data_IF_700436210986
#
_entry.id   IF_700436210986
#
_cell.length_a   1.000
_cell.length_b   1.000
_cell.length_c   1.000
_cell.angle_alpha   90.00
_cell.angle_beta   90.00
_cell.angle_gamma   90.00
#
_symmetry.space_group_name_H-M   'P 1'
#
loop_
_entity.id
_entity.type
_entity.pdbx_description
1 polymer ?
#
# COMPACT_ATOMS: atom_id res chain seq x y z
N UNK A 1 -7.47 -25.02 0.21
CA UNK A 1 -7.84 -24.21 -0.72
C UNK A 1 -7.71 -22.77 0.26
N UNK A 2 -6.65 -21.63 -0.31
CA UNK A 2 -6.29 -20.38 0.79
C UNK A 2 -7.72 -19.48 0.58
N UNK A 3 -8.83 -19.49 1.76
CA UNK A 3 -9.74 -18.45 1.04
C UNK A 3 -9.12 -17.22 1.34
N UNK A 4 -10.14 -16.65 0.43
CA UNK A 4 -9.45 -15.45 -0.05
C UNK A 4 -10.72 -14.67 0.66
N UNK A 5 -11.36 -13.46 0.96
CA UNK A 5 -12.06 -12.51 1.87
C UNK A 5 -11.86 -11.23 1.10
N UNK A 6 -13.27 -10.61 1.06
CA UNK A 6 -12.58 -9.00 0.43
C UNK A 6 -13.85 -8.52 1.77
N UNK A 7 -13.17 -7.39 1.93
CA UNK A 7 -13.82 -6.37 2.88
C UNK A 7 -14.53 -5.59 2.28
N UNK A 8 -15.55 -4.97 2.72
CA UNK A 8 -16.48 -4.27 1.45
C UNK A 8 -17.12 -3.10 3.13
N UNK A 9 -17.39 -1.57 2.19
CA UNK A 9 -18.21 -0.81 3.67
C UNK A 9 -19.52 -0.99 3.40
N UNK A 10 -20.16 -1.17 2.21
CA UNK A 10 -21.32 -1.60 1.27
C UNK A 10 -21.21 -2.87 0.35
N UNK A 11 -22.34 -3.68 0.54
CA UNK A 11 -22.19 -4.63 -0.37
C UNK A 11 -22.24 -4.57 -2.01
N UNK A 12 -23.08 -3.41 -1.69
CA UNK A 12 -23.36 -2.72 -3.51
C UNK A 12 -21.85 -1.71 -4.35
N UNK A 13 -21.00 -2.03 -3.30
CA UNK A 13 -19.34 -1.35 -3.31
C UNK A 13 -18.24 -2.32 -4.35
N UNK A 14 -19.04 -3.50 -4.04
CA UNK A 14 -18.30 -4.38 -4.88
C UNK A 14 -19.03 -6.06 -4.47
N UNK A 15 -19.79 -6.50 -5.75
CA UNK A 15 -20.95 -7.47 -5.39
C UNK A 15 -20.28 -8.89 -5.52
N UNK A 16 -20.58 -9.62 -5.05
CA UNK A 16 -19.98 -10.83 -4.98
C UNK A 16 -20.28 -11.87 -5.72
N UNK A 17 -21.45 -11.31 -6.94
CA UNK A 17 -21.40 -11.70 -8.05
C UNK A 17 -20.21 -11.82 -9.07
N UNK A 18 -19.44 -10.10 -8.78
CA UNK A 18 -18.30 -10.34 -9.96
C UNK A 18 -17.01 -11.01 -8.85
N UNK A 19 -16.79 -12.09 -8.32
CA UNK A 19 -15.79 -12.25 -7.95
C UNK A 19 -15.99 -13.79 -7.27
N UNK A 20 -15.19 -14.79 -7.38
CA UNK A 20 -15.76 -16.00 -6.79
C UNK A 20 -15.21 -15.91 -5.21
N UNK A 21 -14.93 -14.84 -4.63
CA UNK A 21 -14.26 -15.17 -3.17
C UNK A 21 -15.04 -14.52 -2.26
N UNK A 22 -15.43 -14.54 -1.13
CA UNK A 22 -16.50 -14.36 -0.10
C UNK A 22 -16.43 -12.64 -0.16
N UNK A 23 -17.25 -12.32 -0.20
CA UNK A 23 -17.04 -10.50 -0.09
C UNK A 23 -18.21 -10.32 1.76
N UNK A 24 -17.91 -9.64 2.28
CA UNK A 24 -18.00 -9.42 4.11
C UNK A 24 -18.12 -8.03 4.11
N UNK A 25 -18.87 -7.38 4.91
CA UNK A 25 -19.13 -5.75 4.90
C UNK A 25 -18.05 -5.49 6.18
N UNK A 26 -17.51 -4.42 6.34
CA UNK A 26 -16.43 -4.55 7.51
C UNK A 26 -16.98 -4.10 8.82
N UNK A 27 -18.51 -4.00 8.80
CA UNK A 27 -18.99 -4.00 9.85
C UNK A 27 -19.22 -5.18 10.49
N UNK A 28 -20.02 -6.28 9.85
CA UNK A 28 -20.40 -7.55 9.86
C UNK A 28 -18.62 -8.72 10.52
N UNK A 29 -17.29 -7.95 9.63
CA UNK A 29 -15.79 -8.96 10.17
C UNK A 29 -16.01 -8.21 11.79
N UNK A 30 -16.13 -6.97 11.98
CA UNK A 30 -15.59 -6.21 13.10
C UNK A 30 -16.49 -6.66 14.20
N UNK A 31 -17.81 -6.87 13.97
CA UNK A 31 -18.92 -7.21 14.58
C UNK A 31 -18.58 -8.80 15.37
N UNK A 32 -18.29 -9.40 14.33
CA UNK A 32 -17.87 -10.91 14.57
C UNK A 32 -17.22 -11.54 14.96
N UNK A 33 -16.57 -12.07 16.42
CA UNK A 33 -15.47 -12.27 17.04
C UNK A 33 -15.35 -14.24 16.47
N UNK A 34 -16.30 -14.55 16.33
CA UNK A 34 -15.84 -15.94 15.85
C UNK A 34 -15.53 -16.50 14.19
N UNK A 35 -15.38 -15.31 13.52
CA UNK A 35 -15.58 -15.28 12.30
C UNK A 35 -14.16 -15.49 11.27
N UNK A 36 -14.06 -17.06 10.86
CA UNK A 36 -12.77 -17.83 10.87
C UNK A 36 -12.12 -17.71 11.81
N UNK A 37 -12.33 -17.91 12.77
CA UNK A 37 -11.96 -18.67 14.29
C UNK A 37 -11.25 -20.24 13.67
N UNK A 38 -9.64 -20.63 14.00
CA UNK A 38 -9.19 -21.18 13.88
C UNK A 38 -8.86 -21.22 12.18
N UNK A 39 -8.78 -20.39 11.69
CA UNK A 39 -8.74 -20.13 9.94
C UNK A 39 -7.66 -19.24 9.69
N UNK A 40 -6.93 -19.08 8.81
CA UNK A 40 -6.03 -18.14 8.34
C UNK A 40 -6.09 -17.51 7.25
N UNK A 41 -7.14 -16.80 6.69
CA UNK A 41 -7.86 -16.33 5.73
C UNK A 41 -6.97 -15.14 5.14
N UNK A 42 -6.87 -15.18 3.75
CA UNK A 42 -6.10 -13.88 3.04
C UNK A 42 -7.05 -12.85 2.88
N UNK A 43 -7.21 -11.52 3.08
CA UNK A 43 -7.99 -10.57 3.27
C UNK A 43 -7.95 -9.66 2.24
N UNK A 44 -8.51 -8.92 1.58
CA UNK A 44 -8.46 -7.84 0.87
C UNK A 44 -9.22 -7.12 1.19
N UNK A 45 -8.80 -5.79 1.56
CA UNK A 45 -9.78 -4.95 2.20
C UNK A 45 -9.97 -3.63 1.32
N UNK A 46 -11.27 -3.43 0.79
CA UNK A 46 -11.62 -2.71 -0.27
C UNK A 46 -12.51 -1.66 0.63
N UNK A 47 -12.42 -1.08 1.52
CA UNK A 47 -13.15 -0.23 2.63
C UNK A 47 -12.87 0.88 1.67
N UNK A 48 -13.94 1.76 2.06
CA UNK A 48 -14.18 3.63 0.96
C UNK A 48 -12.66 4.31 1.63
N UNK A 49 -11.73 4.47 3.06
CA UNK A 49 -11.36 4.98 3.55
C UNK A 49 -10.43 4.35 4.76
N UNK A 50 -9.17 4.61 4.59
CA UNK A 50 -8.29 3.97 5.43
C UNK A 50 -7.63 4.77 6.35
N UNK A 51 -8.86 6.05 6.94
CA UNK A 51 -7.82 7.56 7.99
C UNK A 51 -7.77 6.66 8.94
N UNK A 52 -7.10 6.97 10.17
CA UNK A 52 -7.30 6.71 11.57
C UNK A 52 -8.68 6.50 12.47
N UNK A 53 -8.74 5.92 12.97
CA UNK A 53 -10.59 4.95 13.66
C UNK A 53 -11.26 5.00 12.50
N UNK A 54 -10.80 5.18 11.06
CA UNK A 54 -12.26 4.10 9.99
C UNK A 54 -12.39 3.21 10.29
N UNK A 55 -13.62 2.52 9.96
CA UNK A 55 -13.79 0.74 9.67
C UNK A 55 -12.68 0.32 8.78
N UNK A 56 -12.48 0.42 7.33
CA UNK A 56 -10.79 -0.09 6.85
C UNK A 56 -9.89 -0.15 8.14
N UNK A 57 -10.00 0.94 8.21
CA UNK A 57 -8.42 0.89 9.53
C UNK A 57 -8.12 -0.36 10.32
N UNK A 58 -9.80 -0.13 11.78
CA UNK A 58 -10.12 -1.36 12.29
C UNK A 58 -10.04 -2.63 11.75
N UNK A 59 -10.44 -2.82 10.59
CA UNK A 59 -10.54 -4.38 9.90
C UNK A 59 -8.82 -4.55 9.69
N UNK A 60 -8.40 -3.62 9.02
CA UNK A 60 -7.04 -4.34 9.22
C UNK A 60 -5.82 -4.59 10.32
N UNK A 61 -6.06 -3.69 11.56
CA UNK A 61 -5.18 -4.11 12.81
C UNK A 61 -6.23 -4.96 13.59
N UNK A 62 -7.58 -5.31 13.58
CA UNK A 62 -7.96 -6.77 13.74
C UNK A 62 -7.91 -7.69 13.42
N UNK A 63 -7.87 -7.96 11.90
CA UNK A 63 -6.69 -8.65 10.86
C UNK A 63 -5.62 -9.45 11.40
N UNK A 64 -4.88 -8.30 11.69
CA UNK A 64 -3.22 -8.37 11.77
C UNK A 64 -3.24 -9.31 13.32
N UNK A 65 -4.22 -8.29 14.34
CA UNK A 65 -4.39 -9.35 15.75
C UNK A 65 -4.90 -10.69 15.75
N UNK A 66 -5.26 -10.82 15.00
CA UNK A 66 -6.27 -12.45 14.54
C UNK A 66 -5.25 -13.38 13.66
N UNK A 67 -3.99 -12.47 13.65
CA UNK A 67 -3.06 -13.73 12.29
C UNK A 67 -3.42 -14.05 11.17
N UNK A 68 -4.25 -12.74 10.52
CA UNK A 68 -4.90 -12.91 9.84
C UNK A 68 -4.24 -12.30 8.35
N UNK A 69 -3.87 -12.97 6.88
CA UNK A 69 -3.25 -12.40 6.13
C UNK A 69 -3.83 -10.92 5.57
N UNK A 70 -3.93 -9.72 5.73
CA UNK A 70 -4.59 -8.72 5.00
C UNK A 70 -4.00 -7.59 4.25
N UNK A 71 -4.21 -6.92 3.23
CA UNK A 71 -3.74 -6.39 2.66
C UNK A 71 -5.01 -4.90 2.26
N UNK A 72 -4.72 -3.77 2.46
CA UNK A 72 -3.28 -3.13 2.62
C UNK A 72 -2.96 -3.40 4.39
N UNK A 73 -2.09 -3.57 4.65
CA UNK A 73 -1.91 -3.80 6.46
C UNK A 73 -2.04 -2.34 7.27
N UNK A 74 -2.13 -2.38 8.35
CA UNK A 74 -2.49 -0.92 9.11
C UNK A 74 -1.02 0.07 8.99
N UNK A 75 0.03 -0.72 8.91
CA UNK A 75 1.86 -0.11 8.73
C UNK A 75 1.57 0.48 7.41
N UNK A 76 0.72 -0.17 6.09
CA UNK A 76 1.01 0.48 5.23
C UNK A 76 -0.04 1.91 4.96
N UNK A 77 -1.49 1.74 5.93
CA UNK A 77 -2.10 2.70 5.70
C UNK A 77 -1.38 3.61 6.62
N UNK A 78 -0.75 3.68 7.33
CA UNK A 78 -0.17 4.77 8.41
C UNK A 78 1.09 4.84 7.14
N UNK A 79 1.25 4.60 6.84
CA UNK A 79 2.50 4.85 5.77
C UNK A 79 2.02 5.74 4.53
N UNK A 80 0.87 5.40 3.98
CA UNK A 80 -0.21 6.39 2.74
C UNK A 80 -0.65 7.48 3.59
N UNK A 81 -0.73 7.52 4.76
CA UNK A 81 -1.72 8.47 5.29
C UNK A 81 -1.25 10.08 5.27
N UNK A 82 0.51 10.01 5.20
CA UNK A 82 1.02 11.20 4.61
C UNK A 82 2.12 10.90 3.83
N UNK A 83 2.63 12.45 3.28
CA UNK A 83 3.80 12.17 2.36
C UNK A 83 5.24 11.73 3.33
N UNK A 84 5.80 11.96 4.20
CA UNK A 84 6.81 12.56 5.35
C UNK A 84 6.52 11.06 5.89
N UNK A 85 5.80 10.01 6.02
CA UNK A 85 5.93 8.92 6.43
C UNK A 85 6.70 7.96 5.33
N UNK A 86 6.33 8.14 3.99
CA UNK A 86 6.81 7.23 2.81
C UNK A 86 7.67 8.20 2.06
N UNK A 87 8.17 9.11 3.06
CA UNK A 87 9.03 10.27 1.91
C UNK A 87 10.88 9.53 1.93
N UNK A 88 11.20 8.27 2.80
CA UNK A 88 12.13 7.71 2.50
C UNK A 88 12.52 6.43 1.55
N UNK A 89 10.79 6.08 0.82
CA UNK A 89 10.61 5.60 0.10
C UNK A 89 11.00 6.30 -1.67
N UNK A 90 10.61 7.45 -1.81
CA UNK A 90 10.55 8.21 -3.17
C UNK A 90 11.85 8.09 -3.81
N UNK A 91 13.07 8.30 -3.01
CA UNK A 91 14.37 8.12 -3.75
C UNK A 91 14.26 6.85 -4.99
N UNK A 92 13.66 5.91 -4.62
CA UNK A 92 13.90 4.70 -5.34
C UNK A 92 13.17 4.54 -6.06
N UNK A 93 12.24 5.11 -5.65
CA UNK A 93 10.42 5.21 -6.78
C UNK A 93 10.93 5.92 -8.10
N UNK A 94 11.41 7.35 -7.54
CA UNK A 94 11.61 8.05 -8.95
C UNK A 94 13.00 7.60 -9.68
N UNK A 95 14.07 7.12 -8.68
CA UNK A 95 14.84 6.66 -10.01
C UNK A 95 14.32 5.01 -10.94
N UNK A 96 13.29 4.50 -10.18
CA UNK A 96 12.36 3.36 -11.31
C UNK A 96 11.38 4.08 -12.22
N UNK A 97 11.11 5.03 -11.73
CA UNK A 97 9.99 6.15 -12.91
C UNK A 97 10.96 6.75 -14.03
N UNK A 98 12.09 7.46 -13.38
CA UNK A 98 12.97 7.97 -14.32
C UNK A 98 13.84 6.51 -15.12
N UNK A 99 14.24 5.47 -14.76
CA UNK A 99 14.74 4.70 -15.44
C UNK A 99 13.39 4.02 -17.03
N UNK A 100 12.24 3.64 -16.44
CA UNK A 100 10.88 3.53 -17.46
C UNK A 100 10.73 4.82 -18.18
N UNK A 101 10.89 6.10 -18.27
CA UNK A 101 10.83 7.10 -19.03
C UNK A 101 11.99 6.73 -19.94
N UNK A 102 13.34 6.47 -19.41
CA UNK A 102 14.68 6.19 -20.20
C UNK A 102 14.37 5.35 -21.42
N UNK A 103 14.15 4.48 -21.05
CA UNK A 103 13.96 3.15 -21.48
C UNK A 103 13.28 3.46 -22.51
N UNK A 104 11.55 3.88 -22.72
CA UNK A 104 10.71 3.72 -23.81
C UNK A 104 11.41 4.86 -24.73
N UNK A 105 10.25 5.08 -25.81
CA UNK A 105 10.19 4.90 -26.80
C UNK A 105 10.01 6.46 -26.80
N UNK A 106 8.96 6.46 -26.31
CA UNK A 106 7.64 7.54 -25.43
C UNK A 106 8.10 8.14 -24.08
N UNK A 107 8.37 9.51 -24.62
CA UNK A 107 9.12 10.17 -23.41
C UNK A 107 7.71 11.19 -22.67
N UNK A 108 6.66 10.88 -22.83
CA UNK A 108 5.30 11.61 -22.21
C UNK A 108 4.72 11.02 -20.97
N UNK A 109 5.37 12.23 -19.87
CA UNK A 109 5.52 11.78 -19.02
C UNK A 109 3.51 11.80 -18.26
N UNK A 110 2.97 10.82 -17.69
CA UNK A 110 2.14 10.84 -17.20
C UNK A 110 1.38 11.65 -16.09
N UNK A 111 0.55 12.79 -15.34
CA UNK A 111 0.01 13.12 -14.65
C UNK A 111 -0.04 12.30 -13.21
N UNK A 112 -0.70 11.12 -13.82
CA UNK A 112 -1.34 10.07 -12.76
C UNK A 112 -1.14 8.86 -13.21
N UNK A 113 -0.55 7.60 -12.35
CA UNK A 113 -0.77 6.24 -13.06
C UNK A 113 -1.69 5.79 -11.63
N UNK A 114 -1.62 4.92 -12.20
CA UNK A 114 -3.16 3.74 -10.89
C UNK A 114 -2.58 1.94 -11.55
N UNK A 115 -2.03 2.39 -9.99
CA UNK A 115 -1.60 0.59 -9.75
C UNK A 115 -2.63 -0.42 -9.67
N UNK A 116 -2.89 -1.15 -9.74
CA UNK A 116 -4.22 -2.38 -9.13
C UNK A 116 -3.05 -3.71 -9.10
N UNK A 117 -2.61 -3.78 -7.92
CA UNK A 117 -1.97 -4.92 -7.50
C UNK A 117 -0.83 -5.04 -7.94
N UNK A 118 -0.09 -3.93 -8.07
CA UNK A 118 0.95 -3.67 -8.59
C UNK A 118 1.10 -3.48 -10.52
N UNK A 119 -0.01 -4.18 -10.94
CA UNK A 119 -0.62 -3.74 -12.28
C UNK A 119 -1.04 -2.43 -12.85
N UNK A 120 0.01 -1.85 -14.01
CA UNK A 120 -0.40 -0.97 -14.47
C UNK A 120 -0.88 -0.89 -16.24
N UNK A 121 -1.84 0.02 -16.23
CA UNK A 121 -2.26 0.07 -17.53
C UNK A 121 -1.14 0.60 -18.77
N UNK A 122 -0.11 1.11 -18.09
CA UNK A 122 1.05 1.27 -19.50
C UNK A 122 2.02 0.62 -18.91
N UNK A 123 2.26 -0.23 -19.86
CA UNK A 123 3.35 -0.67 -19.78
C UNK A 123 4.92 -0.50 -19.59
N UNK A 124 5.39 0.75 -20.07
CA UNK A 124 6.39 1.51 -19.57
C UNK A 124 7.07 1.26 -18.07
N UNK A 125 5.74 1.44 -17.14
CA UNK A 125 6.00 1.72 -15.96
C UNK A 125 6.00 0.12 -15.34
N UNK A 126 5.31 -1.42 -15.79
CA UNK A 126 5.28 -2.39 -15.75
C UNK A 126 6.56 -2.80 -14.09
N UNK A 127 8.28 -2.64 -14.70
CA UNK A 127 8.75 -2.54 -13.15
C UNK A 127 8.01 -1.55 -12.19
N UNK A 128 7.86 -0.48 -11.99
CA UNK A 128 7.85 0.71 -11.18
C UNK A 128 6.42 0.09 -10.53
N UNK A 129 5.29 -0.45 -11.52
CA UNK A 129 4.14 -0.87 -10.45
C UNK A 129 4.12 -1.99 -9.51
N UNK A 130 5.36 -2.94 -10.00
CA UNK A 130 5.74 -4.28 -9.12
C UNK A 130 6.29 -3.60 -7.86
N UNK A 131 7.77 -2.56 -7.91
CA UNK A 131 8.27 -1.89 -6.99
C UNK A 131 7.07 -1.42 -5.98
N UNK A 132 6.11 -0.76 -6.38
CA UNK A 132 5.07 0.06 -5.93
C UNK A 132 4.04 -0.81 -4.71
N UNK A 133 4.07 -2.17 -5.35
CA UNK A 133 2.98 -3.06 -4.70
C UNK A 133 4.12 -3.77 -3.73
N UNK A 134 5.57 -4.26 -4.41
CA UNK A 134 6.32 -4.78 -3.18
C UNK A 134 6.44 -3.98 -2.15
N UNK A 135 6.01 -2.77 -2.18
CA UNK A 135 6.44 -1.53 -1.16
C UNK A 135 5.26 -0.92 -0.23
N UNK A 136 4.03 -1.07 -0.83
CA UNK A 136 2.98 -0.56 -0.46
C UNK A 136 1.97 -1.71 0.11
N UNK A 137 2.09 -2.75 -1.29
CA UNK A 137 0.88 -4.30 -0.85
C UNK A 137 -0.40 -3.20 -0.65
N UNK A 138 -1.11 -2.57 -1.62
CA UNK A 138 -2.23 -1.97 -1.64
C UNK A 138 -2.51 -2.06 -2.51
N UNK A 139 -4.17 -2.40 -2.63
CA UNK A 139 -5.00 -3.03 -3.56
C UNK A 139 -4.98 -2.45 -4.93
N UNK A 140 -4.79 -0.79 -4.39
CA UNK A 140 -5.54 0.23 -5.41
C UNK A 140 -4.58 1.22 -5.27
N UNK A 141 -3.36 1.47 -5.95
CA UNK A 141 -2.72 2.77 -5.58
C UNK A 141 -2.14 3.89 -6.33
N UNK A 142 -2.22 5.41 -6.55
CA UNK A 142 -2.44 6.12 -7.50
C UNK A 142 -0.84 6.81 -7.17
N UNK A 143 -0.42 7.19 -8.04
CA UNK A 143 0.85 7.88 -8.17
C UNK A 143 0.27 8.92 -8.86
N UNK A 144 0.58 10.42 -7.83
CA UNK A 144 0.52 11.79 -8.74
C UNK A 144 2.16 12.24 -9.26
N UNK A 145 2.21 12.58 -10.73
CA UNK A 145 3.74 12.88 -10.90
C UNK A 145 3.89 14.32 -10.74
N UNK A 146 4.49 15.14 -10.36
CA UNK A 146 4.73 16.67 -10.82
C UNK A 146 6.05 16.67 -12.14
N UNK A 147 5.34 17.53 -13.00
CA UNK A 147 6.00 17.05 -14.71
C UNK A 147 6.60 18.39 -14.73
N UNK A 148 7.53 18.63 -13.57
CA UNK A 148 8.55 19.46 -14.28
C UNK A 148 9.84 19.38 -14.91
N UNK A 149 10.86 19.95 -14.64
CA UNK A 149 12.66 19.50 -15.66
C UNK A 149 12.60 18.41 -15.31
N UNK A 150 12.81 18.00 -13.57
CA UNK A 150 12.74 16.61 -13.72
C UNK A 150 11.52 15.69 -13.08
N UNK A 151 10.62 15.00 -13.80
CA UNK A 151 9.41 14.09 -13.05
C UNK A 151 9.74 13.59 -12.05
N UNK A 152 9.30 13.88 -11.13
CA UNK A 152 8.76 13.42 -9.34
C UNK A 152 7.59 12.96 -9.15
N UNK A 153 7.73 12.05 -7.98
CA UNK A 153 6.64 11.57 -7.22
C UNK A 153 5.92 13.07 -6.52
N UNK A 154 4.74 13.33 -6.85
CA UNK A 154 4.20 14.34 -5.59
C UNK A 154 3.25 13.85 -4.73
N UNK A 155 3.02 12.51 -5.22
CA UNK A 155 1.82 11.94 -3.95
C UNK A 155 1.71 10.17 -3.99
N UNK A 156 1.45 9.70 -3.15
CA UNK A 156 0.91 8.11 -3.36
C UNK A 156 -0.46 8.34 -2.45
N UNK A 157 -1.47 7.45 -2.81
CA UNK A 157 -2.50 7.46 -2.41
C UNK A 157 -3.67 5.93 -2.90
N UNK A 158 -4.03 5.85 -1.80
CA UNK A 158 -4.86 4.17 -1.83
C UNK A 158 -6.50 4.69 -2.27
N UNK A 159 -6.70 4.58 -3.24
CA UNK A 159 -8.10 4.87 -4.01
C UNK A 159 -9.10 3.72 -4.07
N UNK A 160 -9.97 4.04 -3.50
CA UNK A 160 -11.51 3.22 -3.17
C UNK A 160 -11.82 2.67 -4.61
N UNK A 161 -12.19 0.96 -4.62
CA UNK A 161 -12.71 0.58 -6.02
C UNK A 161 -13.96 1.46 -6.32
N UNK A 162 -14.90 2.02 -5.24
CA UNK A 162 -16.00 3.00 -5.85
C UNK A 162 -15.61 4.23 -6.42
N UNK A 163 -14.49 4.90 -6.52
CA UNK A 163 -13.96 5.71 -7.21
C UNK A 163 -12.98 5.51 -8.96
N UNK A 164 -12.78 4.04 -9.08
CA UNK A 164 -12.41 3.93 -10.14
C UNK A 164 -14.37 3.99 -11.26
N UNK A 165 -13.67 4.21 -12.82
CA UNK A 165 -14.25 4.55 -13.87
C UNK A 165 -14.54 2.81 -14.13
N UNK A 166 -15.53 2.83 -14.68
CA UNK A 166 -15.94 1.46 -15.17
C UNK A 166 -14.74 0.72 -16.41
N UNK A 167 -14.43 1.43 -16.79
CA UNK A 167 -13.07 0.73 -17.33
C UNK A 167 -11.74 0.53 -16.64
N UNK A 168 -11.28 1.46 -15.44
CA UNK A 168 -10.66 1.01 -14.55
C UNK A 168 -10.95 -0.09 -13.57
N UNK A 169 -12.41 -0.38 -13.11
CA UNK A 169 -12.53 -1.02 -12.23
C UNK A 169 -12.84 -2.88 -13.00
N UNK A 170 -12.89 -2.71 -14.35
CA UNK A 170 -12.41 -4.02 -15.44
C UNK A 170 -10.76 -4.49 -15.13
N UNK A 171 -10.56 -3.18 -15.23
CA UNK A 171 -8.57 -4.21 -14.91
C UNK A 171 -8.62 -4.32 -13.94
N UNK A 172 -9.17 -3.81 -12.61
CA UNK A 172 -8.95 -4.13 -10.98
C UNK A 172 -10.12 -5.46 -11.09
N UNK A 173 -10.87 -6.23 -11.58
CA UNK A 173 -11.60 -7.65 -11.63
C UNK A 173 -10.07 -8.23 -12.31
N UNK A 174 -9.82 -8.25 -13.18
CA UNK A 174 -8.58 -8.90 -13.95
C UNK A 174 -7.57 -8.97 -12.66
N UNK A 175 -6.67 -8.09 -12.54
CA UNK A 175 -5.77 -7.70 -11.57
C UNK A 175 -5.99 -8.60 -10.33
N UNK A 176 -7.26 -8.20 -9.21
CA UNK A 176 -7.70 -8.88 -8.38
C UNK A 176 -7.69 -10.95 -8.78
N UNK A 177 -8.24 -10.93 -10.14
CA UNK A 177 -8.40 -12.25 -10.18
C UNK A 177 -6.94 -13.22 -10.43
N UNK A 178 -6.03 -12.50 -11.03
CA UNK A 178 -4.81 -12.71 -11.46
C UNK A 178 -3.99 -12.77 -9.39
N UNK A 179 -4.40 -11.57 -8.93
CA UNK A 179 -3.44 -11.72 -7.40
C UNK A 179 -3.79 -12.94 -6.61
N UNK A 180 -5.28 -13.34 -6.69
CA UNK A 180 -5.97 -14.35 -5.92
C UNK A 180 -5.46 -15.82 -6.01
N UNK A 181 -5.31 -16.16 -7.54
CA UNK A 181 -4.59 -17.07 -8.04
C UNK A 181 -3.42 -17.78 -7.47
N UNK A 182 -2.61 -17.04 -7.16
CA UNK A 182 -1.01 -16.74 -6.47
C UNK A 182 -1.05 -17.27 -5.61
N UNK A 183 0.20 -18.05 -4.90
CA UNK A 183 0.22 -18.04 -3.48
C UNK A 183 0.79 -16.92 -2.50
N UNK A 184 -0.17 -16.49 -1.40
CA UNK A 184 0.62 -15.55 -0.99
C UNK A 184 2.14 -15.01 -0.42
N UNK A 185 2.83 -14.14 -0.81
CA UNK A 185 3.89 -13.76 -0.78
C UNK A 185 3.84 -12.59 0.17
N UNK A 186 4.31 -12.78 1.07
CA UNK A 186 4.67 -11.50 1.62
C UNK A 186 5.30 -10.34 1.16
N UNK A 187 5.24 -9.00 1.87
CA UNK A 187 5.81 -7.31 1.28
C UNK A 187 7.20 -8.17 1.58
N UNK A 188 7.82 -7.55 0.68
CA UNK A 188 9.93 -7.70 0.56
C UNK A 188 9.98 -6.75 1.72
N UNK A 189 10.96 -7.58 2.71
CA UNK A 189 11.55 -6.95 4.14
C UNK A 189 12.08 -5.84 3.31
N UNK A 190 12.25 -5.14 3.60
CA UNK A 190 13.47 -3.71 2.94
C UNK A 190 14.72 -4.41 3.90
N UNK A 191 15.49 -4.36 3.26
CA UNK A 191 16.87 -4.34 3.55
C UNK A 191 16.96 -3.98 5.16
N UNK A 192 17.48 -4.68 6.36
CA UNK A 192 17.30 -3.91 7.44
C UNK A 192 18.71 -2.36 6.98
N UNK A 193 18.63 -1.74 7.92
CA UNK A 193 19.88 -1.05 7.77
C UNK A 193 21.26 -2.06 8.18
N UNK A 194 22.33 -1.78 7.93
CA UNK A 194 23.46 -2.69 7.88
C UNK A 194 24.00 -2.24 9.74
N UNK A 195 23.44 -0.87 10.15
CA UNK A 195 23.89 -0.46 11.67
C UNK A 195 22.52 0.01 12.12
N UNK A 196 22.19 -0.65 13.35
CA UNK A 196 21.15 0.63 13.65
C UNK A 196 22.13 1.26 15.31
N UNK A 197 21.98 2.23 15.14
CA UNK A 197 22.34 2.77 16.19
C UNK A 197 20.80 3.54 17.17
N UNK A 198 20.70 3.46 18.39
CA UNK A 198 20.20 4.55 19.67
C UNK A 198 21.00 5.38 20.10
N UNK A 199 20.54 6.55 20.43
CA UNK A 199 20.78 7.75 20.91
C UNK A 199 20.06 8.12 22.47
N UNK A 200 20.74 8.06 23.16
CA UNK A 200 20.23 8.72 24.36
C UNK A 200 20.01 9.93 24.37
N UNK A 201 19.29 11.11 23.86
CA UNK A 201 18.93 12.27 24.06
C UNK A 201 17.95 12.77 25.64
N UNK A 202 18.48 13.55 26.45
CA UNK A 202 18.17 13.92 27.20
C UNK A 202 18.40 15.90 27.29
N UNK A 203 17.08 16.60 27.28
CA UNK A 203 17.56 17.82 26.62
C UNK A 203 18.01 18.73 27.97
N UNK A 204 17.70 18.11 29.19
CA UNK A 204 18.33 18.46 30.41
C UNK A 204 19.80 17.85 31.07
N UNK A 205 20.03 17.43 30.24
CA UNK A 205 21.55 16.68 30.73
C UNK A 205 22.66 17.96 30.40
N UNK A 206 23.81 18.05 31.59
CA UNK A 206 24.61 18.92 30.84
C UNK A 206 26.10 18.71 30.30
N UNK A 207 25.82 17.73 30.31
CA UNK A 207 27.23 17.25 29.90
C UNK A 207 26.59 15.70 28.89
N UNK A 208 25.80 16.16 27.86
CA UNK A 208 25.59 15.41 26.53
C UNK A 208 26.38 14.50 25.62
N UNK A 209 26.50 13.27 25.98
CA UNK A 209 27.48 12.35 25.43
C UNK A 209 27.29 12.42 23.18
N UNK A 210 26.43 13.18 23.01
CA UNK A 210 26.26 13.93 21.69
C UNK A 210 25.70 15.06 21.09
N UNK A 211 26.30 15.66 20.24
CA UNK A 211 25.64 17.31 19.97
C UNK A 211 24.80 16.95 19.20
N UNK A 212 24.11 17.88 18.80
CA UNK A 212 22.37 17.51 18.29
C UNK A 212 22.85 17.86 16.75
N UNK A 213 24.12 18.63 16.54
CA UNK A 213 24.56 18.13 15.03
C UNK A 213 24.77 16.66 14.78
N UNK A 214 25.72 16.01 15.63
CA UNK A 214 26.07 14.70 15.52
C UNK A 214 24.57 14.10 15.30
N UNK A 215 23.45 13.87 15.98
CA UNK A 215 22.44 13.60 15.91
C UNK A 215 21.90 13.60 14.90
N UNK A 216 21.56 14.79 13.80
CA UNK A 216 21.26 15.17 13.03
C UNK A 216 21.72 14.22 11.94
N UNK A 217 23.10 14.07 11.98
CA UNK A 217 24.00 13.56 10.66
C UNK A 217 23.78 11.75 10.73
N UNK A 218 23.42 11.42 11.76
CA UNK A 218 23.17 10.20 12.07
C UNK A 218 21.56 9.60 11.57
N UNK A 219 20.96 10.91 11.61
CA UNK A 219 19.28 10.14 11.75
C UNK A 219 19.22 10.14 9.84
N UNK A 220 20.28 10.73 9.53
CA UNK A 220 20.31 10.52 7.99
C UNK A 220 20.00 9.19 7.49
#
# INVERSE_FOLDING_TARGET
>A
MADWVILVDSPKDFPNADTPHKVITTRDYLARSSLFQGTRPKIVNLARSFAYQSRGYYCSLLAEARGHRIIPSTETMIDLGARQLYAQALPELDDSLAKSLAAAADKTVPTRILAYFGVVTDHRFDRFGRLLFDWFRCPVLEVTIDNGDRPQIRRLASVPVTRLSAAELRLFHEALHDHTRREWRSKKDRAPPRYSFAVLYDPKEALPPSSRATIKHWSR
#
